data_IF_844490328977
#
_entry.id   IF_844490328977
#
_cell.length_a   1.000
_cell.length_b   1.000
_cell.length_c   1.000
_cell.angle_alpha   90.00
_cell.angle_beta   90.00
_cell.angle_gamma   90.00
#
_symmetry.space_group_name_H-M   'P 1'
#
loop_
_entity.id
_entity.type
_entity.pdbx_description
1 polymer ?
#
# COMPACT_ATOMS: atom_id res chain seq x y z
N UNK A 1 4.01 9.92 8.25
CA UNK A 1 4.58 8.67 8.34
C UNK A 1 5.35 8.23 9.44
N UNK A 2 5.72 7.17 10.17
CA UNK A 2 6.52 6.70 11.39
C UNK A 2 7.52 5.50 9.78
N UNK A 3 8.92 5.85 10.66
CA UNK A 3 9.71 4.80 9.66
C UNK A 3 10.47 3.44 11.09
N UNK A 4 10.70 2.30 10.53
CA UNK A 4 11.59 1.79 11.03
C UNK A 4 12.82 0.87 10.22
N UNK A 5 13.66 0.78 10.70
CA UNK A 5 14.93 0.12 9.95
C UNK A 5 14.77 -1.43 10.21
N UNK A 6 14.71 -1.98 8.66
CA UNK A 6 14.69 -3.38 8.52
C UNK A 6 16.49 -4.10 9.02
N UNK A 7 16.41 -4.90 8.83
CA UNK A 7 17.67 -6.14 9.56
C UNK A 7 18.37 -5.98 8.57
N UNK A 8 18.05 -5.38 7.37
CA UNK A 8 19.53 -4.76 6.44
C UNK A 8 19.92 -3.48 6.31
N UNK A 9 19.16 -2.46 7.41
CA UNK A 9 19.15 -1.00 7.85
C UNK A 9 18.39 -0.37 6.82
N UNK A 10 17.18 -0.57 6.00
CA UNK A 10 16.95 0.17 5.29
C UNK A 10 15.40 0.98 5.97
N UNK A 11 15.44 1.96 5.87
CA UNK A 11 14.02 2.44 6.09
C UNK A 11 13.08 2.46 5.67
N UNK A 12 11.93 1.21 6.63
CA UNK A 12 10.62 0.85 6.48
C UNK A 12 9.46 1.68 6.91
N UNK A 13 8.48 2.05 5.96
CA UNK A 13 7.50 2.21 6.69
C UNK A 13 6.62 1.40 8.16
N UNK A 14 6.42 1.75 9.09
CA UNK A 14 5.81 1.19 10.29
C UNK A 14 4.74 0.46 9.96
N UNK A 15 3.97 1.02 9.23
CA UNK A 15 2.50 1.22 8.13
C UNK A 15 2.96 -0.13 7.13
N UNK A 16 2.12 -1.30 6.97
CA UNK A 16 2.31 -1.42 5.35
C UNK A 16 0.91 -1.35 4.53
N UNK A 17 0.70 -1.37 3.03
CA UNK A 17 -0.43 -1.26 2.86
C UNK A 17 -0.45 -2.28 2.35
N UNK A 18 -1.63 -3.48 2.68
CA UNK A 18 -1.77 -4.56 2.41
C UNK A 18 -2.67 -5.02 0.88
N UNK A 19 -1.95 -5.46 0.10
CA UNK A 19 -2.50 -5.94 -1.27
C UNK A 19 -2.98 -6.88 -1.69
N UNK A 20 -3.10 -8.37 -0.89
CA UNK A 20 -3.68 -9.59 -0.75
C UNK A 20 -5.45 -9.40 -1.15
N UNK A 21 -6.08 -7.67 -1.09
CA UNK A 21 -7.58 -7.57 -1.11
C UNK A 21 -7.87 -6.55 -1.54
N UNK A 22 -7.23 -5.97 -2.92
CA UNK A 22 -7.58 -5.28 -3.66
C UNK A 22 -9.10 -5.05 -4.35
N UNK A 23 -9.20 -3.32 -4.37
CA UNK A 23 -11.13 -3.55 -4.79
C UNK A 23 -11.16 -3.96 -5.80
N UNK A 24 -12.17 -4.93 -5.78
CA UNK A 24 -12.84 -5.67 -7.10
C UNK A 24 -13.66 -5.09 -7.98
N UNK A 25 -13.76 -4.95 -8.95
CA UNK A 25 -15.22 -4.54 -9.82
C UNK A 25 -15.44 -5.88 -11.26
N UNK A 26 -16.59 -5.96 -10.95
CA UNK A 26 -16.83 -7.10 -11.75
C UNK A 26 -15.67 -8.69 -11.91
N UNK A 27 -15.29 -8.81 -11.02
CA UNK A 27 -14.74 -10.39 -10.89
C UNK A 27 -13.10 -10.04 -10.97
N UNK A 28 -12.97 -8.71 -11.17
CA UNK A 28 -11.33 -8.38 -11.60
C UNK A 28 -11.12 -7.11 -11.00
N UNK A 29 -9.44 -7.17 -10.81
CA UNK A 29 -9.21 -5.64 -10.04
C UNK A 29 -9.37 -4.61 -10.38
N UNK A 30 -10.39 -3.51 -9.64
CA UNK A 30 -10.25 -2.12 -9.89
C UNK A 30 -9.32 -1.52 -10.09
N UNK A 31 -8.89 -0.96 -10.83
CA UNK A 31 -7.30 -0.73 -11.49
C UNK A 31 -7.21 0.68 -10.69
N UNK A 32 -8.42 2.05 -11.55
CA UNK A 32 -8.80 3.24 -10.78
C UNK A 32 -8.47 3.59 -9.59
N UNK A 33 -9.94 2.17 -8.43
CA UNK A 33 -9.76 2.53 -7.62
C UNK A 33 -8.20 2.23 -6.30
N UNK A 34 -7.61 0.78 -7.30
CA UNK A 34 -6.77 0.50 -6.28
C UNK A 34 -5.39 1.47 -6.50
N UNK A 35 -5.39 2.16 -7.59
CA UNK A 35 -3.98 3.24 -7.70
C UNK A 35 -4.18 4.39 -6.62
N UNK A 36 -5.74 4.86 -6.98
CA UNK A 36 -5.77 5.81 -5.75
C UNK A 36 -5.72 5.75 -4.00
N UNK A 37 -6.35 4.69 -4.15
CA UNK A 37 -6.22 3.68 -2.38
C UNK A 37 -3.88 3.81 -2.23
N UNK A 38 -3.32 3.26 -3.41
CA UNK A 38 -2.07 3.13 -3.33
C UNK A 38 -1.43 4.81 -3.13
N UNK A 39 -1.85 5.42 -3.75
CA UNK A 39 -1.67 7.01 -3.60
C UNK A 39 -1.62 7.65 -2.57
N UNK A 40 -3.24 7.39 -2.07
CA UNK A 40 -3.38 8.01 -0.86
C UNK A 40 -2.47 7.04 0.62
N UNK A 41 -2.37 5.90 0.40
CA UNK A 41 -1.05 5.19 0.98
C UNK A 41 0.30 5.85 1.62
N UNK A 42 0.80 6.63 0.25
CA UNK A 42 1.98 6.68 0.24
C UNK A 42 1.89 8.44 0.73
N UNK A 43 1.09 9.04 0.36
CA UNK A 43 0.99 10.40 0.85
C UNK A 43 0.55 10.66 1.83
N UNK A 44 0.33 10.11 3.22
CA UNK A 44 -0.39 9.97 4.45
C UNK A 44 1.17 9.03 5.94
#
# INVERSE_FOLDING_TARGET
>A
MQYRKDRYGNKISVLGYGCMRFPQKNGSIDYQKTKDQIKLAIDH
#
